data_IF_599901552650
#
_entry.id   IF_599901552650
#
_cell.length_a   1.000
_cell.length_b   1.000
_cell.length_c   1.000
_cell.angle_alpha   90.00
_cell.angle_beta   90.00
_cell.angle_gamma   90.00
#
_symmetry.space_group_name_H-M   'P 1'
#
loop_
_entity.id
_entity.type
_entity.pdbx_description
1 polymer ?
#
# COMPACT_ATOMS: atom_id res chain seq x y z
N UNK A 1 7.00 -3.32 -7.83
CA UNK A 1 7.88 -2.93 -6.69
C UNK A 1 8.64 -3.04 -7.34
N UNK A 2 9.72 -4.01 -8.44
CA UNK A 2 11.22 -4.07 -8.79
C UNK A 2 11.19 -2.64 -9.77
N UNK A 3 10.81 -2.25 -10.64
CA UNK A 3 10.23 -0.93 -11.43
C UNK A 3 10.80 0.10 -10.47
N UNK A 4 9.94 0.47 -9.68
CA UNK A 4 9.79 1.45 -8.58
C UNK A 4 11.29 1.63 -7.77
N UNK A 5 11.70 0.48 -7.18
CA UNK A 5 13.39 0.39 -6.89
C UNK A 5 14.04 0.64 -8.05
N UNK A 6 14.32 0.09 -8.75
CA UNK A 6 15.41 0.39 -9.80
C UNK A 6 14.91 2.02 -10.22
N UNK A 7 14.15 2.95 -10.47
CA UNK A 7 13.88 4.24 -10.57
C UNK A 7 14.38 4.85 -8.84
N UNK A 8 14.54 4.28 -8.65
CA UNK A 8 14.96 4.97 -7.25
C UNK A 8 14.29 5.25 -6.10
N UNK A 9 13.00 4.74 -5.88
CA UNK A 9 12.14 5.26 -4.87
C UNK A 9 12.81 4.64 -3.57
N UNK A 10 12.33 5.81 -2.85
CA UNK A 10 12.73 5.63 -1.04
C UNK A 10 11.25 5.12 -0.39
N UNK A 11 10.07 5.09 -0.98
CA UNK A 11 9.21 4.43 -0.03
C UNK A 11 7.93 4.68 -1.44
N UNK A 12 7.39 3.55 -0.97
CA UNK A 12 6.10 3.33 -1.64
C UNK A 12 4.89 3.30 -0.80
N UNK A 13 3.85 3.84 -1.35
CA UNK A 13 2.54 4.12 -0.20
C UNK A 13 1.99 2.97 -0.86
N UNK A 14 0.93 1.72 0.29
CA UNK A 14 -0.13 0.87 -0.75
C UNK A 14 -1.67 1.58 0.36
N UNK A 15 -2.49 1.41 -1.12
CA UNK A 15 -4.13 1.42 -0.47
C UNK A 15 -4.71 0.16 -0.42
N UNK A 16 -5.36 0.20 0.12
CA UNK A 16 -6.68 -0.86 0.26
C UNK A 16 -7.56 -1.03 -0.41
N UNK A 17 -7.81 -0.38 -1.18
CA UNK A 17 -9.13 -0.12 -2.91
C UNK A 17 -8.51 -0.89 -3.71
N UNK A 18 -9.91 -1.73 -4.03
CA UNK A 18 -9.84 -2.45 -5.12
C UNK A 18 -9.14 -1.89 -6.30
N UNK A 19 -8.43 -2.59 -7.50
CA UNK A 19 -7.42 -1.38 -8.11
C UNK A 19 -8.42 -1.16 -9.35
N UNK A 20 -9.50 -1.88 -10.03
CA UNK A 20 -10.50 -2.10 -10.66
C UNK A 20 -11.37 -0.99 -10.82
N UNK A 21 -11.46 0.23 -9.79
CA UNK A 21 -12.47 0.98 -8.71
C UNK A 21 -11.91 1.89 -7.82
N UNK A 22 -10.34 1.83 -8.25
CA UNK A 22 -9.52 3.06 -7.16
C UNK A 22 -10.56 4.46 -7.29
N UNK A 23 -10.63 4.93 -6.04
CA UNK A 23 -11.07 6.46 -5.99
C UNK A 23 -10.38 7.12 -5.24
N UNK A 24 -10.22 8.69 -5.56
CA UNK A 24 -9.77 9.58 -5.01
C UNK A 24 -10.11 9.61 -3.01
N UNK A 25 -9.21 9.43 -2.42
CA UNK A 25 -9.38 9.41 -0.49
C UNK A 25 -10.78 10.08 -0.18
N UNK A 26 -11.41 11.27 -0.97
CA UNK A 26 -12.17 12.22 -0.54
C UNK A 26 -13.75 12.02 -1.18
N UNK A 27 -13.58 11.16 -2.17
CA UNK A 27 -14.85 10.44 -3.19
C UNK A 27 -15.35 9.55 -2.07
N UNK A 28 -16.79 9.20 -2.53
CA UNK A 28 -17.77 8.22 -1.78
C UNK A 28 -17.81 7.19 -3.29
N UNK A 29 -18.00 6.35 -2.21
CA UNK A 29 -18.29 4.46 -2.74
C UNK A 29 -17.27 3.98 -3.40
N UNK A 30 -16.04 3.98 -2.20
CA UNK A 30 -14.63 3.21 -2.23
C UNK A 30 -14.72 1.55 -1.98
N UNK A 31 -14.17 0.93 -2.95
CA UNK A 31 -14.65 -0.62 -2.82
C UNK A 31 -13.16 -0.78 -2.34
N UNK A 32 -12.99 -1.46 -0.71
CA UNK A 32 -11.99 -2.18 0.08
C UNK A 32 -11.81 -3.42 -0.36
N UNK A 33 -10.07 -4.21 -0.49
CA UNK A 33 -9.95 -5.24 -0.40
C UNK A 33 -9.85 -6.21 1.17
N UNK A 34 -10.35 -7.25 1.20
CA UNK A 34 -10.41 -7.83 2.44
C UNK A 34 -8.65 -7.24 3.07
N UNK A 35 -9.08 -7.22 4.31
CA UNK A 35 -7.33 -7.27 5.21
C UNK A 35 -6.50 -8.03 4.63
N UNK A 36 -6.50 -9.18 4.70
CA UNK A 36 -5.83 -10.00 4.05
C UNK A 36 -5.14 -9.90 2.62
N UNK A 37 -6.14 -9.52 2.03
CA UNK A 37 -5.21 -8.66 0.49
C UNK A 37 -4.69 -7.97 0.57
N UNK A 38 -4.75 -6.60 1.55
CA UNK A 38 -3.71 -5.84 1.97
C UNK A 38 -2.48 -5.94 2.09
N UNK A 39 -2.76 -6.92 3.55
CA UNK A 39 -1.42 -7.34 3.76
C UNK A 39 -0.71 -8.43 2.73
N UNK A 40 -1.10 -9.04 1.79
CA UNK A 40 -0.68 -9.69 1.54
C UNK A 40 0.56 -8.89 0.05
N UNK A 41 -0.17 -7.64 -0.27
CA UNK A 41 0.21 -6.68 -0.80
C UNK A 41 1.63 -6.11 0.06
N UNK A 42 1.65 -5.89 1.13
CA UNK A 42 2.64 -5.35 1.58
C UNK A 42 3.91 -6.77 1.58
N UNK A 43 3.51 -7.42 2.12
CA UNK A 43 4.35 -8.61 2.37
C UNK A 43 5.03 -8.88 0.71
N UNK A 44 4.41 -8.30 0.17
CA UNK A 44 5.08 -8.69 -1.62
C UNK A 44 5.82 -7.87 -2.06
N UNK A 45 5.64 -6.66 -1.66
CA UNK A 45 6.24 -5.36 -1.31
C UNK A 45 7.79 -5.69 -0.85
N UNK A 46 7.59 -5.87 0.45
CA UNK A 46 8.78 -6.25 1.30
C UNK A 46 9.87 -7.11 0.71
N UNK A 47 8.84 -8.55 0.40
CA UNK A 47 10.40 -9.47 -0.66
C UNK A 47 10.57 -9.12 -1.56
N UNK A 48 10.22 -8.03 -2.55
CA UNK A 48 10.55 -7.66 -3.77
C UNK A 48 11.94 -6.58 -3.33
N UNK A 49 11.76 -5.73 -2.06
CA UNK A 49 12.90 -5.15 -1.78
C UNK A 49 13.88 -5.64 -0.86
N UNK A 50 13.67 -6.90 -0.55
CA UNK A 50 14.47 -7.81 0.03
C UNK A 50 15.42 -8.60 -1.24
N UNK A 51 14.71 -8.76 -1.85
CA UNK A 51 15.20 -9.46 -3.33
C UNK A 51 16.40 -8.67 -3.67
N UNK A 52 15.90 -7.50 -4.05
CA UNK A 52 16.52 -6.13 -4.73
C UNK A 52 17.93 -5.47 -3.47
N UNK A 53 17.70 -6.15 -2.50
CA UNK A 53 19.32 -5.70 -1.72
C UNK A 53 19.12 -3.73 -1.38
N UNK A 54 17.59 -3.76 -1.03
CA UNK A 54 16.88 -2.58 -0.83
C UNK A 54 15.98 -2.40 0.80
N UNK A 55 16.16 -2.99 1.58
CA UNK A 55 15.23 -3.30 2.38
C UNK A 55 14.86 -1.65 2.85
N UNK A 56 15.37 -0.76 2.99
CA UNK A 56 14.61 0.54 3.05
C UNK A 56 13.56 1.16 2.23
N UNK A 57 13.91 1.00 0.83
CA UNK A 57 13.36 1.34 -0.19
C UNK A 57 11.30 0.34 0.12
N UNK A 58 11.25 -0.77 0.67
CA UNK A 58 10.10 -1.67 1.76
C UNK A 58 10.26 -1.02 2.56
N UNK A 59 10.65 -0.27 3.31
CA UNK A 59 10.31 0.28 4.41
C UNK A 59 8.96 1.67 4.39
N UNK A 60 7.61 0.64 4.24
CA UNK A 60 6.45 1.38 3.90
C UNK A 60 6.25 1.88 5.29
N UNK A 61 6.88 2.47 6.09
CA UNK A 61 7.20 3.05 7.47
C UNK A 61 6.08 2.05 8.36
N UNK A 62 6.05 1.44 9.00
CA UNK A 62 5.49 0.06 9.80
C UNK A 62 4.98 1.02 10.94
N UNK A 63 5.89 2.33 11.51
CA UNK A 63 4.71 3.16 12.10
C UNK A 63 3.82 3.76 11.60
N UNK A 64 2.70 3.00 12.03
CA UNK A 64 1.30 3.35 11.90
C UNK A 64 0.81 4.32 10.80
N UNK A 65 1.23 4.32 9.14
CA UNK A 65 0.91 5.74 8.61
C UNK A 65 1.25 5.64 7.03
N UNK A 66 1.14 4.43 6.79
CA UNK A 66 2.08 3.87 5.41
C UNK A 66 0.86 3.24 4.45
N UNK A 67 0.23 2.62 4.94
CA UNK A 67 -0.95 1.93 4.67
C UNK A 67 -2.40 3.10 4.78
N UNK A 68 -2.40 3.43 3.51
CA UNK A 68 -3.42 4.43 3.63
C UNK A 68 -4.94 3.47 3.30
N UNK A 69 -5.81 2.89 4.96
CA UNK A 69 -6.57 2.20 5.10
C UNK A 69 -7.67 2.88 4.82
N UNK A 70 -8.71 2.88 3.91
CA UNK A 70 -9.71 3.50 3.70
C UNK A 70 -10.62 3.33 4.67
N UNK A 71 -10.69 2.14 5.19
CA UNK A 71 -11.49 1.74 6.75
C UNK A 71 -11.59 2.88 7.59
N UNK A 72 -10.30 3.52 7.86
CA UNK A 72 -11.15 4.75 8.74
C UNK A 72 -12.01 5.66 8.51
N UNK A 73 -12.07 5.86 7.25
CA UNK A 73 -12.71 6.85 6.36
C UNK A 73 -14.32 6.56 5.96
N UNK A 74 -14.64 5.37 5.95
CA UNK A 74 -15.80 5.01 5.98
C UNK A 74 -16.75 4.95 7.45
N UNK A 75 -15.70 4.93 8.37
CA UNK A 75 -16.44 4.62 9.43
C UNK A 75 -17.15 5.93 10.34
N UNK A 76 -16.58 7.50 9.65
CA UNK A 76 -16.83 8.72 9.99
C UNK A 76 -17.76 9.57 8.91
N UNK A 77 -18.99 8.25 8.51
CA UNK A 77 -20.37 9.05 8.07
C UNK A 77 -21.73 8.21 9.12
#
# INVERSE_FOLDING_TARGET
>A
MKSMIEAGAAAVHFEDQLASVKKCGHMGGKVLVPTQEAIQKLVAARLAADVMGRPDAGDCAYRCGCGRSDHLRLRSL
#
